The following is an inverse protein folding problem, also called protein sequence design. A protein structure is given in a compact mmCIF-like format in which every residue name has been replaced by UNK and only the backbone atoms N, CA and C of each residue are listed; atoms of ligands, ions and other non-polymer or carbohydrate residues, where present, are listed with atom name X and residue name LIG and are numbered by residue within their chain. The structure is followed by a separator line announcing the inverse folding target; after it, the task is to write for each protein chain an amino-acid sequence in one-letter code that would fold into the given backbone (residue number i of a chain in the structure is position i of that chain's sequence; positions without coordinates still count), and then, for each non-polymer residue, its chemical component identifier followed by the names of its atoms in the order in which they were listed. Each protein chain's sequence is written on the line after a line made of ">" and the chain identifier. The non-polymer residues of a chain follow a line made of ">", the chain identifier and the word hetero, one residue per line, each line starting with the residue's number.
data_IF_544184806687
#
_entry.id   IF_544184806687
#
_cell.length_a   1.000
_cell.length_b   1.000
_cell.length_c   1.000
_cell.angle_alpha   90.00
_cell.angle_beta   90.00
_cell.angle_gamma   90.00
#
_symmetry.space_group_name_H-M   'P 1'
#
loop_
_entity.id
_entity.type
_entity.pdbx_description
1 polymer ?
#
# COMPACT_ATOMS: atom_id res chain seq x y z
N UNK A 1 -49.56 30.70 -31.39
CA UNK A 1 -49.71 29.07 -30.97
C UNK A 1 -50.01 29.13 -29.53
N UNK A 2 -51.67 29.09 -28.72
CA UNK A 2 -51.50 28.47 -27.81
C UNK A 2 -50.53 27.55 -26.91
N UNK A 3 -50.13 27.79 -25.78
CA UNK A 3 -48.87 27.23 -25.02
C UNK A 3 -50.05 26.30 -23.64
N UNK A 4 -50.16 25.30 -23.79
CA UNK A 4 -51.46 24.46 -23.11
C UNK A 4 -50.48 24.48 -21.90
N UNK A 5 -50.91 25.05 -20.84
CA UNK A 5 -50.00 24.73 -19.62
C UNK A 5 -50.45 23.25 -19.43
N UNK A 6 -49.17 22.63 -18.35
CA UNK A 6 -49.44 21.71 -18.07
C UNK A 6 -50.75 21.42 -16.82
N UNK A 7 -51.62 20.64 -16.87
CA UNK A 7 -52.17 20.14 -15.85
C UNK A 7 -51.76 20.06 -14.34
N UNK A 8 -52.16 20.34 -13.45
CA UNK A 8 -51.64 20.59 -12.12
C UNK A 8 -51.08 19.28 -11.46
N UNK A 9 -51.95 17.84 -12.04
CA UNK A 9 -51.73 16.56 -12.42
C UNK A 9 -50.24 15.79 -12.77
N UNK A 10 -50.11 16.28 -13.84
CA UNK A 10 -48.58 16.47 -14.88
C UNK A 10 -47.20 16.88 -14.07
N UNK A 11 -47.63 18.27 -13.79
CA UNK A 11 -46.79 18.92 -12.49
C UNK A 11 -46.38 18.18 -11.00
N UNK A 12 -47.30 17.43 -10.52
CA UNK A 12 -47.01 16.64 -9.37
C UNK A 12 -46.39 15.30 -9.94
N UNK A 13 -46.57 14.94 -10.62
CA UNK A 13 -46.13 13.45 -11.32
C UNK A 13 -44.66 13.94 -11.54
N UNK A 14 -43.93 14.76 -12.01
CA UNK A 14 -42.80 15.10 -12.41
C UNK A 14 -42.06 15.09 -11.34
N UNK A 15 -42.90 16.45 -10.39
CA UNK A 15 -41.93 16.34 -8.92
C UNK A 15 -41.67 15.21 -8.43
N UNK A 16 -42.98 14.30 -8.05
CA UNK A 16 -42.60 12.85 -7.34
C UNK A 16 -41.16 11.82 -8.14
N UNK A 17 -40.88 12.14 -9.11
CA UNK A 17 -40.30 11.38 -10.18
C UNK A 17 -39.06 11.62 -10.24
N UNK A 18 -38.77 13.08 -10.01
CA UNK A 18 -37.29 13.89 -9.41
C UNK A 18 -37.24 13.62 -8.08
N UNK A 19 -38.08 13.50 -7.28
CA UNK A 19 -37.50 13.41 -5.60
C UNK A 19 -37.14 12.38 -5.35
N UNK A 20 -38.19 11.32 -5.86
CA UNK A 20 -37.46 9.58 -5.65
C UNK A 20 -36.02 9.79 -6.48
N UNK A 21 -35.65 10.05 -7.87
CA UNK A 21 -34.19 10.44 -8.48
C UNK A 21 -33.55 10.71 -7.16
N UNK A 22 -33.49 12.05 -6.70
CA UNK A 22 -32.70 12.84 -5.75
C UNK A 22 -32.79 11.73 -4.73
N UNK A 23 -33.43 11.00 -4.02
CA UNK A 23 -32.87 9.89 -2.62
C UNK A 23 -32.89 8.96 -3.25
N UNK A 24 -33.12 8.39 -4.28
CA UNK A 24 -31.80 7.48 -5.06
C UNK A 24 -30.68 7.75 -4.91
N UNK A 25 -30.54 8.60 -6.12
CA UNK A 25 -28.83 9.03 -6.24
C UNK A 25 -28.53 10.02 -5.13
N UNK A 26 -29.02 10.27 -4.01
CA UNK A 26 -28.09 11.08 -2.66
C UNK A 26 -28.00 9.72 -1.71
N UNK A 27 -28.57 8.71 -1.46
CA UNK A 27 -28.73 7.56 -0.94
C UNK A 27 -27.43 6.29 -1.35
N UNK A 28 -27.34 6.44 -2.49
CA UNK A 28 -25.86 5.80 -3.34
C UNK A 28 -24.57 6.71 -3.19
N UNK A 29 -24.67 8.19 -3.36
CA UNK A 29 -23.47 8.44 -2.64
C UNK A 29 -23.21 8.99 -2.01
N UNK A 30 -24.12 8.61 -0.61
CA UNK A 30 -23.61 8.56 0.62
C UNK A 30 -23.03 7.26 0.97
N UNK A 31 -23.19 6.45 0.30
CA UNK A 31 -22.72 4.86 0.51
C UNK A 31 -21.26 5.10 0.13
N UNK A 32 -21.42 5.38 -1.60
CA UNK A 32 -19.65 5.37 -2.23
C UNK A 32 -19.14 6.26 -1.03
N UNK A 33 -19.23 7.67 -0.08
CA UNK A 33 -18.09 8.16 0.03
C UNK A 33 -18.02 7.59 1.67
N UNK A 34 -18.98 6.68 1.88
CA UNK A 34 -18.64 6.01 3.69
C UNK A 34 -17.82 5.14 3.24
N UNK A 35 -18.29 4.32 2.16
CA UNK A 35 -17.35 2.87 1.50
C UNK A 35 -15.87 3.22 1.66
N UNK A 36 -15.46 4.43 0.81
CA UNK A 36 -14.20 4.86 0.33
C UNK A 36 -13.42 5.44 1.78
N UNK A 37 -14.02 6.06 2.74
CA UNK A 37 -13.49 6.28 3.87
C UNK A 37 -12.93 4.92 4.89
N UNK A 38 -13.62 4.25 4.52
CA UNK A 38 -13.42 3.02 5.05
C UNK A 38 -12.51 2.02 4.85
N UNK A 39 -12.33 1.59 3.39
CA UNK A 39 -11.10 1.12 2.45
C UNK A 39 -9.84 2.07 2.69
N UNK A 40 -9.97 3.10 2.96
CA UNK A 40 -8.68 4.23 3.10
C UNK A 40 -8.06 3.99 4.60
N UNK A 41 -8.91 3.62 5.76
CA UNK A 41 -8.52 3.31 7.22
C UNK A 41 -7.94 1.81 7.54
N UNK A 42 -8.47 0.86 6.63
CA UNK A 42 -7.74 -0.53 6.70
C UNK A 42 -6.79 -0.79 5.76
N UNK A 43 -6.65 -0.60 4.59
CA UNK A 43 -5.41 -0.34 4.26
C UNK A 43 -4.19 0.21 4.79
N UNK A 44 -4.18 0.95 5.27
CA UNK A 44 -3.13 1.97 5.82
C UNK A 44 -3.22 1.59 7.27
N UNK A 45 -3.52 0.58 7.80
CA UNK A 45 -3.30 -0.12 9.13
C UNK A 45 -2.56 -0.67 8.76
N UNK A 46 -2.59 -1.93 7.25
CA UNK A 46 -1.93 -2.69 7.67
C UNK A 46 -0.66 -2.41 7.25
N UNK A 47 0.00 -1.13 6.09
CA UNK A 47 1.22 -0.09 5.64
C UNK A 47 2.16 0.19 6.43
N UNK A 48 1.48 0.09 7.85
CA UNK A 48 1.69 1.57 9.29
C UNK A 48 2.65 0.23 9.85
N UNK A 49 1.51 -1.06 9.94
CA UNK A 49 2.33 -2.25 10.56
C UNK A 49 3.35 -2.50 9.90
N UNK A 50 4.11 -2.57 8.68
CA UNK A 50 4.85 -2.59 7.89
C UNK A 50 6.11 -1.76 7.92
N UNK A 51 6.00 -1.01 8.30
CA UNK A 51 6.57 0.42 8.74
C UNK A 51 6.88 1.30 8.22
N UNK A 52 5.62 1.77 7.18
CA UNK A 52 5.41 2.84 6.60
C UNK A 52 5.11 4.10 8.07
N UNK A 53 5.48 5.46 7.38
CA UNK A 53 4.83 6.47 8.72
C UNK A 53 3.40 7.06 7.56
N UNK A 54 2.46 7.75 8.70
CA UNK A 54 1.61 8.29 7.90
C UNK A 54 1.63 9.48 6.89
N UNK A 55 2.95 10.14 6.56
CA UNK A 55 3.04 11.24 5.66
C UNK A 55 3.24 10.41 4.41
N UNK A 56 4.25 9.33 4.25
CA UNK A 56 4.19 9.01 3.15
C UNK A 56 2.79 7.41 2.75
N UNK A 57 1.89 7.68 3.08
CA UNK A 57 0.58 7.23 3.01
C UNK A 57 -0.66 7.77 2.93
N UNK A 58 -0.21 9.39 2.93
CA UNK A 58 -1.20 10.26 2.57
C UNK A 58 -1.82 10.26 1.01
N UNK A 59 -2.91 10.75 0.43
CA UNK A 59 -3.21 10.32 -1.03
C UNK A 59 -2.66 11.26 -1.67
N UNK A 60 -1.88 10.46 -2.16
CA UNK A 60 -1.21 11.13 -3.51
C UNK A 60 -2.00 12.37 -4.64
N UNK A 61 -2.25 12.98 -4.31
CA UNK A 61 -3.33 14.05 -4.94
C UNK A 61 -2.12 14.67 -5.95
N UNK A 62 -0.72 14.32 -6.62
CA UNK A 62 -0.16 15.01 -7.46
C UNK A 62 1.22 14.16 -7.92
N UNK A 63 1.01 12.50 -7.71
CA UNK A 63 2.58 11.82 -7.87
C UNK A 63 1.88 10.83 -8.87
N UNK A 64 2.51 11.48 -10.38
CA UNK A 64 2.29 10.99 -11.43
C UNK A 64 3.36 9.70 -10.99
N UNK A 65 2.70 8.56 -11.74
CA UNK A 65 3.76 7.19 -11.75
C UNK A 65 4.26 6.46 -10.43
N UNK A 66 3.71 5.44 -9.82
CA UNK A 66 4.52 4.17 -9.30
C UNK A 66 4.41 4.52 -7.75
N UNK A 67 3.48 4.47 -7.06
CA UNK A 67 3.44 3.99 -5.44
C UNK A 67 4.54 3.75 -4.98
N UNK A 68 4.93 2.24 -5.51
CA UNK A 68 6.23 1.97 -5.25
C UNK A 68 7.80 2.76 -5.27
N UNK A 69 7.36 3.37 -6.05
CA UNK A 69 8.73 4.55 -6.44
C UNK A 69 8.88 5.25 -5.67
N UNK A 70 7.80 6.21 -4.94
CA UNK A 70 8.03 6.97 -4.09
C UNK A 70 8.28 6.12 -2.61
N UNK A 71 7.78 4.99 -2.26
CA UNK A 71 8.09 4.46 -1.15
C UNK A 71 9.42 4.18 -1.02
N UNK A 72 10.20 3.95 -2.50
CA UNK A 72 11.60 3.23 -2.27
C UNK A 72 12.73 4.51 -2.36
N UNK A 73 12.34 5.43 -3.30
CA UNK A 73 12.92 7.00 -3.22
C UNK A 73 13.29 7.54 -1.94
N UNK A 74 12.07 7.52 -0.58
CA UNK A 74 12.22 8.22 0.73
C UNK A 74 13.34 7.33 1.76
N UNK A 75 13.61 6.13 0.91
CA UNK A 75 14.17 4.75 1.74
C UNK A 75 13.17 4.01 2.54
N UNK A 76 12.36 3.91 2.64
CA UNK A 76 11.47 3.00 3.68
C UNK A 76 11.17 1.92 3.11
N UNK A 77 11.60 1.18 2.30
CA UNK A 77 11.73 -0.11 1.41
C UNK A 77 13.49 -0.10 0.59
N UNK A 78 14.01 -1.14 1.11
CA UNK A 78 15.21 -1.77 0.30
C UNK A 78 15.52 -3.39 -0.24
N UNK A 79 15.65 -3.17 -1.70
CA UNK A 79 16.12 -4.44 -1.68
C UNK A 79 17.20 -4.66 -2.47
N UNK A 80 18.03 -5.83 -2.31
CA UNK A 80 18.97 -6.09 -2.45
C UNK A 80 18.98 -7.79 -2.24
N UNK A 81 20.78 -8.38 -3.03
CA UNK A 81 21.07 -9.69 -2.59
C UNK A 81 21.66 -9.81 -1.58
N UNK A 82 21.48 -10.88 -0.61
CA UNK A 82 21.39 -11.06 0.66
C UNK A 82 23.29 -11.70 0.56
N UNK A 83 23.75 -10.91 1.26
CA UNK A 83 25.65 -11.31 1.26
C UNK A 83 25.56 -11.88 2.65
N UNK A 84 24.75 -11.68 3.84
CA UNK A 84 25.27 -12.38 4.81
C UNK A 84 24.55 -12.28 5.64
N UNK A 85 24.60 -13.82 6.48
CA UNK A 85 23.31 -13.68 7.77
C UNK A 85 23.93 -13.46 9.15
N UNK A 86 23.60 -12.80 9.85
CA UNK A 86 24.55 -12.98 11.20
C UNK A 86 23.70 -12.51 12.37
N UNK A 87 22.90 -13.69 13.21
CA UNK A 87 21.95 -13.06 14.12
C UNK A 87 20.70 -12.46 13.87
N UNK A 88 20.30 -11.20 14.14
CA UNK A 88 19.38 -10.82 13.50
C UNK A 88 19.65 -9.25 13.31
N UNK A 89 20.79 -9.64 11.81
CA UNK A 89 21.09 -8.52 10.79
C UNK A 89 21.54 -9.16 9.89
N UNK A 90 21.04 -8.91 8.66
CA UNK A 90 21.21 -9.28 6.95
C UNK A 90 21.94 -7.86 6.61
N UNK A 91 22.95 -8.38 5.40
CA UNK A 91 23.63 -7.42 4.83
C UNK A 91 23.56 -8.00 3.39
N UNK A 92 23.24 -6.60 2.62
CA UNK A 92 22.40 -7.04 1.45
C UNK A 92 23.50 -5.92 0.53
N UNK A 93 23.26 -6.31 -0.95
CA UNK A 93 24.43 -5.52 -2.33
C UNK A 93 22.83 -4.67 -2.38
N UNK A 94 22.49 -3.94 -2.44
CA UNK A 94 21.63 -2.81 -3.15
C UNK A 94 22.05 -2.25 -4.55
N UNK A 95 21.12 -2.00 -5.02
CA UNK A 95 21.06 -1.48 -6.56
C UNK A 95 22.16 -0.62 -7.27
N UNK A 96 22.99 -0.18 -6.33
CA UNK A 96 24.31 0.75 -6.69
C UNK A 96 25.66 0.08 -6.27
N UNK A 97 25.64 -1.41 -5.87
CA UNK A 97 26.71 -1.75 -4.98
C UNK A 97 26.95 -1.17 -3.91
N UNK A 98 26.10 -0.69 -3.35
CA UNK A 98 26.04 -0.41 -1.70
C UNK A 98 25.39 -1.46 -1.20
N UNK A 99 26.55 -1.96 -0.28
CA UNK A 99 26.53 -2.55 1.27
C UNK A 99 25.47 -1.86 1.98
N UNK A 100 24.15 -2.62 2.15
CA UNK A 100 23.54 -1.68 3.30
C UNK A 100 23.17 -2.85 4.37
N UNK A 101 22.78 -2.92 5.75
CA UNK A 101 22.93 -3.74 6.89
C UNK A 101 21.42 -3.44 6.96
N UNK A 102 20.82 -4.46 7.09
CA UNK A 102 18.90 -5.14 7.59
C UNK A 102 19.15 -5.23 9.32
N UNK A 103 18.96 -4.15 10.02
CA UNK A 103 18.61 -4.85 11.22
C UNK A 103 17.19 -5.71 11.25
N UNK A 104 17.03 -6.51 11.76
CA UNK A 104 15.48 -7.11 12.23
C UNK A 104 14.86 -7.06 13.37
N UNK A 105 14.06 -5.83 13.71
CA UNK A 105 13.31 -5.57 14.78
C UNK A 105 12.82 -6.73 15.36
N UNK A 106 12.84 -6.77 16.91
CA UNK A 106 12.15 -7.26 17.54
C UNK A 106 10.22 -7.66 17.34
N UNK A 107 9.57 -8.87 16.82
CA UNK A 107 8.64 -9.30 15.39
C UNK A 107 8.20 -8.35 14.55
N UNK A 108 9.77 -8.50 13.63
CA UNK A 108 9.63 -8.41 12.23
C UNK A 108 9.00 -9.56 12.00
N UNK A 109 8.53 -9.23 10.53
CA UNK A 109 7.74 -10.27 10.48
C UNK A 109 8.41 -11.13 8.18
N UNK A 110 9.11 -12.12 8.32
CA UNK A 110 9.29 -12.79 7.02
C UNK A 110 8.55 -13.57 6.72
N UNK A 111 8.72 -13.01 4.59
CA UNK A 111 7.70 -13.70 4.05
C UNK A 111 6.61 -12.91 3.66
N UNK A 112 5.90 -13.60 2.65
CA UNK A 112 4.39 -12.79 2.29
C UNK A 112 3.04 -12.64 3.34
N UNK A 113 2.39 -11.58 3.41
CA UNK A 113 1.05 -11.86 3.76
C UNK A 113 0.37 -13.32 3.78
N UNK A 114 0.54 -14.41 4.15
CA UNK A 114 -0.30 -15.29 4.07
C UNK A 114 0.70 -16.48 4.02
N UNK A 115 1.68 -16.10 3.45
CA UNK A 115 3.23 -17.29 3.60
C UNK A 115 4.15 -16.72 4.42
N UNK A 116 4.00 -16.63 5.92
CA UNK A 116 5.09 -16.33 6.54
C UNK A 116 5.81 -17.26 6.83
N UNK A 117 7.28 -16.71 6.79
CA UNK A 117 9.04 -17.68 6.61
C UNK A 117 9.64 -17.08 7.42
N UNK A 118 10.57 -17.42 8.06
CA UNK A 118 11.45 -17.75 9.20
C UNK A 118 12.38 -16.79 8.27
N UNK A 119 13.99 -16.28 9.07
CA UNK A 119 15.29 -15.90 8.78
C UNK A 119 15.76 -17.30 8.36
N UNK A 120 15.52 -18.34 8.63
CA UNK A 120 16.17 -20.00 8.15
C UNK A 120 16.29 -20.03 6.80
N UNK A 121 15.01 -19.20 6.09
CA UNK A 121 14.33 -19.38 4.90
C UNK A 121 14.92 -18.59 3.91
N UNK A 122 15.98 -17.53 4.23
CA UNK A 122 16.64 -16.65 3.54
C UNK A 122 17.49 -17.13 3.51
N UNK A 123 18.31 -17.46 2.17
CA UNK A 123 19.59 -18.02 1.77
C UNK A 123 20.09 -17.21 1.34
N UNK A 124 21.63 -17.00 1.33
CA UNK A 124 22.98 -16.17 0.48
C UNK A 124 22.73 -16.33 -0.81
N UNK A 125 22.98 -15.80 -1.35
CA UNK A 125 22.41 -15.29 -2.86
C UNK A 125 20.80 -14.85 -2.92
N UNK A 126 19.96 -14.84 -2.39
CA UNK A 126 18.16 -14.91 -2.30
C UNK A 126 18.29 -13.37 -2.48
N UNK A 127 17.19 -12.91 -3.27
CA UNK A 127 16.97 -10.90 -3.75
C UNK A 127 16.17 -11.21 -2.33
N UNK A 128 15.90 -10.55 -2.00
CA UNK A 128 15.06 -9.83 -0.75
C UNK A 128 14.78 -8.44 -1.06
N UNK A 129 13.52 -8.07 -0.21
CA UNK A 129 13.01 -6.79 -0.35
C UNK A 129 12.54 -6.40 1.52
N UNK A 130 13.42 -6.06 2.23
CA UNK A 130 13.37 -5.04 3.58
C UNK A 130 12.40 -4.01 3.39
N UNK A 131 11.18 -3.60 4.41
CA UNK A 131 10.29 -2.23 4.48
C UNK A 131 10.68 -2.40 5.96
N UNK A 132 11.27 -0.94 5.94
CA UNK A 132 11.82 -0.41 7.47
C UNK A 132 11.74 0.88 7.58
N UNK A 133 12.60 1.57 8.83
CA UNK A 133 12.88 3.10 8.82
C UNK A 133 14.48 2.91 8.60
N UNK A 134 14.91 3.96 7.76
CA UNK A 134 16.50 4.23 7.87
C UNK A 134 16.81 4.80 8.89
N UNK A 135 17.82 4.43 9.75
CA UNK A 135 19.00 5.39 10.35
C UNK A 135 19.59 6.31 10.33
N UNK A 136 20.13 7.09 10.88
CA UNK A 136 20.92 8.08 10.46
C UNK A 136 22.47 7.97 9.83
N UNK A 137 22.84 6.42 10.14
CA UNK A 137 23.68 5.60 9.91
C UNK A 137 23.77 4.80 8.01
N UNK A 138 22.60 5.27 7.83
CA UNK A 138 22.01 4.41 6.33
C UNK A 138 21.34 2.91 6.73
N UNK A 139 21.54 2.56 7.84
CA UNK A 139 20.90 1.26 8.14
C UNK A 139 19.24 1.02 8.05
N UNK A 140 19.08 -0.08 7.80
CA UNK A 140 17.31 0.14 7.70
C UNK A 140 16.65 -1.09 8.94
N UNK A 141 15.95 -0.16 10.07
CA UNK A 141 15.35 -1.08 10.88
C UNK A 141 14.04 -1.54 9.93
N UNK A 142 14.18 -3.41 10.05
CA UNK A 142 13.15 -3.56 9.19
C UNK A 142 12.45 -4.16 10.41
N UNK A 143 11.11 -4.23 9.81
CA UNK A 143 9.79 -4.33 10.35
C UNK A 143 8.97 -5.72 9.57
N UNK A 144 9.36 -5.65 8.42
CA UNK A 144 9.07 -6.73 7.31
C UNK A 144 10.08 -7.05 5.91
N UNK A 145 10.16 -8.49 6.13
CA UNK A 145 11.05 -8.79 4.59
C UNK A 145 10.60 -9.66 3.94
N UNK A 146 10.72 -9.41 2.79
CA UNK A 146 9.45 -10.25 1.53
C UNK A 146 10.61 -11.13 0.78
N UNK A 147 10.46 -12.02 0.81
CA UNK A 147 11.57 -12.89 0.10
C UNK A 147 11.29 -12.98 -1.44
N UNK A 148 12.15 -12.72 -2.38
CA UNK A 148 11.69 -12.90 -3.99
C UNK A 148 12.13 -13.83 -4.23
N UNK A 149 11.13 -15.42 -4.29
CA UNK A 149 11.98 -16.83 -4.90
C UNK A 149 12.64 -16.21 -6.32
N UNK A 150 13.62 -16.69 -6.38
CA UNK A 150 14.28 -16.77 -7.63
C UNK A 150 13.41 -17.21 -8.74
N UNK A 151 13.73 -16.59 -9.98
CA UNK A 151 12.37 -17.29 -10.63
C UNK A 151 13.57 -18.54 -11.17
N UNK A 152 12.54 -19.72 -11.00
CA UNK A 152 12.49 -21.06 -11.48
C UNK A 152 13.06 -20.94 -13.22
N UNK A 153 14.11 -20.53 -13.30
CA UNK A 153 14.24 -20.55 -14.86
C UNK A 153 13.88 -22.08 -15.44
N UNK A 154 12.94 -21.85 -15.88
CA UNK A 154 12.24 -23.48 -16.08
C UNK A 154 13.60 -23.78 -17.39
N UNK A 155 13.80 -25.18 -16.97
CA UNK A 155 14.40 -25.78 -17.71
C UNK A 155 13.53 -26.27 -18.90
#
# INVERSE_FOLDING_TARGET
>A
MPTESPSNRTLLIVIAIFLVGIVIGGTFALGMNIGRFQIRNESFRQLRHMGFPEDALMPMRGMGRDPLKGMMRDGYGIAGEVLSIKDETITILGRNDQERTLILGSGAQIGRPGDMQTINDVTIGSSIIGFGKPDENGNVQVRHIMIVPAEVNGE
#
